data_IF_310501673006
#
_entry.id   IF_310501673006
#
_cell.length_a   1.000
_cell.length_b   1.000
_cell.length_c   1.000
_cell.angle_alpha   90.00
_cell.angle_beta   90.00
_cell.angle_gamma   90.00
#
_symmetry.space_group_name_H-M   'P 1'
#
loop_
_entity.id
_entity.type
_entity.pdbx_description
1 polymer ?
#
# COMPACT_ATOMS: atom_id res chain seq x y z
N UNK A 1 16.25 -1.48 8.50
CA UNK A 1 15.33 -1.80 7.32
C UNK A 1 14.03 -0.73 7.14
N UNK A 2 13.93 -0.76 5.63
CA UNK A 2 12.71 0.30 5.65
C UNK A 2 11.46 0.32 6.10
N UNK A 3 10.60 1.19 6.58
CA UNK A 3 9.14 0.87 7.08
C UNK A 3 8.47 2.17 6.21
N UNK A 4 7.64 1.51 5.42
CA UNK A 4 6.69 2.37 4.49
C UNK A 4 5.50 3.42 5.81
N UNK A 5 4.84 4.38 5.44
CA UNK A 5 3.46 5.20 5.75
C UNK A 5 2.65 5.09 4.69
N UNK A 6 1.56 4.64 5.18
CA UNK A 6 0.42 4.94 3.81
C UNK A 6 -0.01 6.18 4.29
N UNK A 7 -0.22 7.59 3.86
CA UNK A 7 -0.45 8.77 4.25
C UNK A 7 -2.18 9.05 3.14
N UNK A 8 -3.27 9.48 3.83
CA UNK A 8 -4.18 9.52 3.05
C UNK A 8 -4.19 10.82 3.06
N UNK A 9 -4.28 11.60 1.50
CA UNK A 9 -4.46 13.55 1.35
C UNK A 9 -5.62 13.84 1.39
N UNK A 10 -6.37 12.76 0.82
CA UNK A 10 -8.05 13.96 0.94
C UNK A 10 -8.86 13.15 2.20
N UNK A 11 -8.90 13.62 3.13
CA UNK A 11 -9.92 13.81 4.76
C UNK A 11 -11.24 14.10 4.25
N UNK A 12 -11.28 14.49 3.29
CA UNK A 12 -13.22 15.09 2.84
C UNK A 12 -13.67 13.82 2.54
N UNK A 13 -13.31 12.24 2.30
CA UNK A 13 -13.64 11.57 1.55
C UNK A 13 -13.89 9.76 2.16
N UNK A 14 -14.99 9.46 2.56
CA UNK A 14 -15.39 8.47 3.62
C UNK A 14 -14.57 7.42 3.97
N UNK A 15 -14.34 6.97 5.21
CA UNK A 15 -14.10 5.96 6.01
C UNK A 15 -14.00 4.50 5.68
N UNK A 16 -14.18 4.03 4.42
CA UNK A 16 -14.01 2.75 3.88
C UNK A 16 -12.75 2.63 3.46
N UNK A 17 -12.34 3.66 2.90
CA UNK A 17 -10.32 3.72 2.89
C UNK A 17 -9.63 3.80 3.88
N UNK A 18 -9.87 3.92 4.83
CA UNK A 18 -8.62 4.32 5.85
C UNK A 18 -8.27 3.24 6.27
N UNK A 19 -9.54 1.90 6.61
CA UNK A 19 -9.06 0.47 6.62
C UNK A 19 -8.39 -0.80 5.52
N UNK A 20 -8.75 -0.11 4.29
CA UNK A 20 -7.96 -0.48 3.11
C UNK A 20 -6.53 -0.47 3.35
N UNK A 21 -6.12 1.35 3.84
CA UNK A 21 -4.58 2.00 3.51
C UNK A 21 -3.88 0.98 4.71
N UNK A 22 -4.05 0.89 6.37
CA UNK A 22 -3.80 0.18 7.30
C UNK A 22 -3.54 -1.16 6.88
N UNK A 23 -4.66 -1.66 5.99
CA UNK A 23 -4.12 -3.12 6.06
C UNK A 23 -3.04 -3.43 4.62
N UNK A 24 -3.06 -2.35 3.46
CA UNK A 24 -2.09 -2.20 2.57
C UNK A 24 -0.61 -1.93 3.15
N UNK A 25 -1.00 -0.92 4.25
CA UNK A 25 0.31 -0.44 4.76
C UNK A 25 1.18 -2.06 5.64
N UNK A 26 0.62 -2.62 6.35
CA UNK A 26 0.66 -3.83 6.95
C UNK A 26 1.74 -5.32 6.07
N UNK A 27 0.75 -4.89 4.72
CA UNK A 27 0.81 -6.14 4.02
C UNK A 27 2.58 -5.62 2.90
N UNK A 28 2.51 -4.12 2.89
CA UNK A 28 3.93 -3.78 2.54
C UNK A 28 4.62 -3.92 3.91
N UNK A 29 5.16 -3.71 5.09
CA UNK A 29 5.94 -3.67 5.78
C UNK A 29 6.11 -5.00 5.95
N UNK A 30 5.63 -6.10 5.34
CA UNK A 30 5.27 -7.64 5.83
C UNK A 30 6.56 -8.07 4.65
N UNK A 31 6.24 -7.92 3.49
CA UNK A 31 7.12 -7.72 2.09
C UNK A 31 8.28 -7.44 2.33
N UNK A 32 8.23 -6.19 2.78
CA UNK A 32 9.56 -5.21 2.93
C UNK A 32 10.57 -6.02 4.24
N UNK A 33 10.13 -6.52 5.32
CA UNK A 33 10.70 -7.23 6.29
C UNK A 33 11.30 -8.98 5.82
N UNK A 34 10.49 -9.13 4.67
CA UNK A 34 10.92 -10.69 3.71
C UNK A 34 12.44 -10.09 3.13
N UNK A 35 12.53 -8.62 2.61
CA UNK A 35 13.32 -8.66 1.96
C UNK A 35 13.45 -8.08 0.67
N UNK A 36 11.55 -8.07 0.28
CA UNK A 36 11.59 -7.15 -0.66
C UNK A 36 11.36 -5.67 -1.06
N UNK A 37 11.56 -5.58 -2.31
CA UNK A 37 11.81 -3.74 -2.12
C UNK A 37 10.54 -3.46 -3.04
N UNK A 38 9.77 -2.74 -2.29
CA UNK A 38 8.45 -1.84 -2.97
C UNK A 38 8.80 -0.95 -3.96
N UNK A 39 8.37 -0.99 -5.04
CA UNK A 39 8.81 -0.07 -6.70
C UNK A 39 7.71 0.77 -6.73
N UNK A 40 5.92 0.43 -6.49
CA UNK A 40 5.49 0.86 -7.22
C UNK A 40 4.16 0.92 -6.16
N UNK A 41 3.01 1.87 -6.37
CA UNK A 41 1.74 1.25 -5.88
C UNK A 41 1.19 1.59 -6.83
N UNK A 42 -0.40 1.22 -7.34
CA UNK A 42 -1.20 1.19 -8.62
C UNK A 42 -2.50 1.25 -7.88
N UNK A 43 -3.58 2.24 -7.92
CA UNK A 43 -4.51 2.26 -7.68
C UNK A 43 -5.40 2.30 -8.85
N UNK A 44 -5.92 1.64 -9.88
CA UNK A 44 -6.72 1.69 -10.79
C UNK A 44 -8.46 2.09 -10.15
N UNK A 45 -8.04 3.76 -10.53
CA UNK A 45 -9.66 4.75 -10.51
C UNK A 45 -10.02 4.60 -8.92
N UNK A 46 -11.32 5.66 -8.18
CA UNK A 46 -11.36 5.26 -6.75
C UNK A 46 -13.31 4.26 -6.84
N UNK A 47 -13.48 3.89 -8.44
CA UNK A 47 -14.39 3.30 -8.22
C UNK A 47 -14.39 1.93 -8.13
N UNK A 48 -13.07 1.39 -8.46
CA UNK A 48 -12.97 -0.30 -9.21
C UNK A 48 -12.38 -1.12 -7.36
N UNK A 49 -11.56 -0.13 -6.70
CA UNK A 49 -11.69 -0.83 -5.24
C UNK A 49 -10.10 -1.15 -5.28
N UNK A 50 -9.50 -1.80 -6.23
CA UNK A 50 -8.77 -2.34 -6.08
C UNK A 50 -6.83 -1.55 -5.91
N UNK A 51 -6.39 -1.28 -4.97
CA UNK A 51 -4.44 -1.39 -4.79
C UNK A 51 -3.86 -2.18 -5.16
N UNK A 52 -2.62 -2.31 -6.19
CA UNK A 52 -1.88 -3.25 -6.32
C UNK A 52 -0.17 -2.69 -5.99
N UNK A 53 0.47 -3.57 -5.19
CA UNK A 53 1.74 -3.57 -4.85
C UNK A 53 2.89 -4.18 -5.29
N UNK A 54 3.68 -3.32 -6.40
CA UNK A 54 4.36 -4.11 -7.20
C UNK A 54 6.10 -3.78 -6.46
N UNK A 55 6.49 -5.05 -6.40
CA UNK A 55 7.18 -5.33 -5.24
C UNK A 55 8.48 -5.75 -6.03
N UNK A 56 10.05 -6.09 -5.92
CA UNK A 56 11.41 -6.71 -6.35
C UNK A 56 11.91 -6.97 -5.43
N UNK A 57 12.43 -8.77 -5.74
CA UNK A 57 13.62 -9.05 -4.91
C UNK A 57 14.57 -10.14 -5.86
N UNK A 58 15.57 -9.43 -5.75
CA UNK A 58 17.03 -10.90 -6.38
C UNK A 58 16.55 -11.82 -5.76
N UNK A 59 16.43 -12.78 -6.70
CA UNK A 59 17.08 -14.27 -6.48
C UNK A 59 18.59 -14.84 -6.19
#
# INVERSE_FOLDING_TARGET
>A
MKEYKLVYLNKGFKFSREKDLEQAESLINSYVAEGWVLQQIVSPSDDVGAMVGVFYKEK
#
